data_IF_944014267268
#
_entry.id   IF_944014267268
#
_cell.length_a   1.000
_cell.length_b   1.000
_cell.length_c   1.000
_cell.angle_alpha   90.00
_cell.angle_beta   90.00
_cell.angle_gamma   90.00
#
_symmetry.space_group_name_H-M   'P 1'
#
loop_
_entity.id
_entity.type
_entity.pdbx_description
1 polymer ?
#
# COMPACT_ATOMS: atom_id res chain seq x y z
N UNK A 1 -12.80 -53.65 20.95
CA UNK A 1 -13.08 -53.29 22.26
C UNK A 1 -12.87 -51.63 22.37
N UNK A 2 -14.19 -51.15 23.29
CA UNK A 2 -14.44 -49.80 23.18
C UNK A 2 -14.02 -48.64 23.28
N UNK A 3 -14.30 -47.59 22.17
CA UNK A 3 -14.07 -46.33 22.22
C UNK A 3 -14.44 -45.65 23.12
N UNK A 4 -13.28 -44.97 23.89
CA UNK A 4 -13.48 -44.06 25.06
C UNK A 4 -12.78 -42.63 24.89
N UNK A 5 -13.28 -41.97 24.02
CA UNK A 5 -12.68 -40.41 24.38
C UNK A 5 -13.02 -39.29 25.36
N UNK A 6 -12.56 -39.33 26.45
CA UNK A 6 -12.93 -38.39 27.24
C UNK A 6 -13.00 -36.73 26.57
N UNK A 7 -14.45 -36.13 26.80
CA UNK A 7 -14.36 -34.89 26.11
C UNK A 7 -14.19 -33.78 27.79
N UNK A 8 -13.19 -33.21 27.22
CA UNK A 8 -12.44 -31.81 28.07
C UNK A 8 -13.37 -31.12 27.48
N UNK A 9 -14.44 -30.62 28.66
CA UNK A 9 -14.45 -29.04 28.30
C UNK A 9 -13.71 -28.16 28.92
N UNK A 10 -13.46 -27.15 28.43
CA UNK A 10 -12.61 -25.88 28.74
C UNK A 10 -13.89 -24.86 28.19
N UNK A 11 -14.45 -24.01 29.57
CA UNK A 11 -15.34 -23.31 29.96
C UNK A 11 -14.12 -22.17 29.73
N UNK A 12 -14.26 -21.37 28.81
CA UNK A 12 -13.90 -19.80 28.72
C UNK A 12 -14.44 -18.75 29.21
N UNK A 13 -14.72 -18.29 30.44
CA UNK A 13 -15.21 -17.03 30.52
C UNK A 13 -15.63 -16.16 29.37
N UNK A 14 -16.06 -15.30 28.78
CA UNK A 14 -16.14 -14.04 28.36
C UNK A 14 -15.66 -13.05 29.15
N UNK A 15 -14.70 -12.21 28.86
CA UNK A 15 -15.05 -11.00 29.69
C UNK A 15 -15.11 -9.84 28.17
N UNK A 16 -15.78 -8.87 28.50
CA UNK A 16 -15.98 -7.80 27.61
C UNK A 16 -14.96 -6.85 28.28
N UNK A 17 -14.88 -5.88 27.17
CA UNK A 17 -13.21 -5.09 27.53
C UNK A 17 -13.07 -4.04 26.20
N UNK A 18 -14.04 -3.75 25.93
CA UNK A 18 -13.94 -2.75 24.87
C UNK A 18 -13.17 -1.40 25.40
N UNK A 19 -11.91 -1.13 25.14
CA UNK A 19 -11.44 0.46 25.03
C UNK A 19 -9.85 0.26 24.41
N UNK A 20 -10.80 1.45 22.84
CA UNK A 20 -9.53 1.73 22.73
C UNK A 20 -8.74 3.10 23.06
N UNK A 21 -7.29 2.74 22.83
CA UNK A 21 -6.15 3.45 22.45
C UNK A 21 -5.21 3.29 22.00
N UNK A 22 -5.47 4.56 20.79
CA UNK A 22 -4.34 5.32 20.98
C UNK A 22 -3.27 5.46 20.01
N UNK A 23 -2.85 4.07 19.52
CA UNK A 23 -1.73 4.40 18.67
C UNK A 23 -1.65 3.31 17.61
N UNK A 24 -2.15 3.99 16.40
CA UNK A 24 -1.82 3.54 15.36
C UNK A 24 -0.50 2.85 14.97
N UNK A 25 -0.39 1.56 15.21
CA UNK A 25 0.29 0.73 15.13
C UNK A 25 1.09 0.99 13.43
N UNK A 26 2.28 1.37 13.51
CA UNK A 26 3.07 1.66 12.24
C UNK A 26 3.16 0.61 11.07
N UNK A 27 3.02 -0.76 11.60
CA UNK A 27 2.52 -2.00 10.65
C UNK A 27 1.74 -1.66 10.21
N UNK A 28 0.00 -1.54 10.45
CA UNK A 28 -0.84 -1.40 10.04
C UNK A 28 -0.62 0.12 8.83
N UNK A 29 0.03 0.64 8.73
CA UNK A 29 0.44 1.59 7.40
C UNK A 29 0.96 1.07 6.56
N UNK A 30 2.16 -0.41 6.72
CA UNK A 30 2.67 -1.06 5.79
C UNK A 30 1.26 -2.03 5.41
N UNK A 31 0.78 -2.12 5.77
CA UNK A 31 -0.50 -2.99 5.83
C UNK A 31 -1.69 -2.26 5.00
N UNK A 32 -1.62 -0.91 4.51
CA UNK A 32 -2.55 -0.38 4.22
C UNK A 32 -2.46 -0.27 2.32
N UNK A 33 -3.11 -0.88 1.43
CA UNK A 33 -3.04 -1.49 0.09
C UNK A 33 -3.27 0.07 -0.86
N UNK A 34 -4.13 1.53 -0.32
CA UNK A 34 -3.99 2.46 0.21
C UNK A 34 -2.24 3.42 -0.42
N UNK A 35 -1.66 3.26 0.66
CA UNK A 35 -0.40 3.99 0.93
C UNK A 35 0.80 3.18 0.33
N UNK A 36 0.43 1.87 -0.08
CA UNK A 36 1.73 1.10 -1.07
C UNK A 36 1.41 1.17 -2.04
N UNK A 37 0.07 1.36 -2.99
CA UNK A 37 -0.35 2.35 -4.27
C UNK A 37 0.10 3.68 -4.65
N UNK A 38 0.08 4.33 -3.54
CA UNK A 38 0.61 5.65 -3.70
C UNK A 38 1.98 5.94 -3.80
N UNK A 39 2.90 4.83 -2.99
CA UNK A 39 4.32 5.24 -3.03
C UNK A 39 4.90 4.55 -4.30
N UNK A 40 4.22 3.39 -4.93
CA UNK A 40 4.67 2.26 -5.93
C UNK A 40 4.50 3.78 -7.02
N UNK A 41 2.62 3.94 -7.50
CA UNK A 41 2.43 5.34 -8.17
C UNK A 41 3.60 6.19 -8.37
N UNK A 42 4.26 7.11 -7.18
CA UNK A 42 5.40 7.54 -6.87
C UNK A 42 6.50 7.33 -7.39
N UNK A 43 7.03 6.17 -7.57
CA UNK A 43 8.05 5.51 -7.86
C UNK A 43 8.10 5.32 -9.58
N UNK A 44 6.95 4.92 -10.20
CA UNK A 44 6.89 4.44 -11.58
C UNK A 44 6.74 6.32 -11.89
N UNK A 45 6.27 7.24 -11.71
CA UNK A 45 6.30 8.21 -12.13
C UNK A 45 7.87 8.73 -11.70
N UNK A 46 8.23 8.42 -11.30
CA UNK A 46 9.54 9.17 -11.46
C UNK A 46 10.96 8.38 -12.32
N UNK A 47 10.56 6.85 -12.04
CA UNK A 47 11.40 6.24 -13.20
C UNK A 47 10.93 6.64 -14.93
N UNK A 48 9.96 6.69 -15.42
CA UNK A 48 9.28 7.40 -16.22
C UNK A 48 9.69 8.77 -16.98
N UNK A 49 9.58 9.61 -15.55
CA UNK A 49 10.07 11.30 -15.96
C UNK A 49 11.42 11.14 -15.95
N UNK A 50 12.19 10.24 -15.73
CA UNK A 50 13.82 10.16 -15.62
C UNK A 50 13.91 9.29 -17.36
N UNK A 51 12.83 8.68 -17.83
CA UNK A 51 13.36 8.00 -19.07
C UNK A 51 12.96 9.01 -20.46
N UNK A 52 12.23 9.92 -19.69
CA UNK A 52 11.69 10.91 -20.97
C UNK A 52 10.27 10.16 -21.81
N UNK A 53 9.63 9.22 -21.22
CA UNK A 53 7.96 8.84 -21.43
C UNK A 53 7.01 9.92 -20.94
N UNK A 54 5.70 9.44 -21.31
CA UNK A 54 4.46 10.05 -20.89
C UNK A 54 4.01 9.29 -19.52
N UNK A 55 3.91 10.12 -18.45
CA UNK A 55 3.36 10.04 -17.62
C UNK A 55 2.34 9.75 -17.38
N UNK A 56 1.60 8.87 -16.65
CA UNK A 56 0.23 8.18 -17.04
C UNK A 56 -0.42 8.82 -15.29
N UNK A 57 -1.37 9.12 -15.19
CA UNK A 57 -1.90 9.43 -13.92
C UNK A 57 -2.17 7.71 -13.12
N UNK A 58 -2.11 7.41 -11.81
CA UNK A 58 -2.76 6.46 -11.15
C UNK A 58 -3.69 6.44 -10.37
N UNK A 59 -4.88 5.66 -10.49
CA UNK A 59 -6.02 5.71 -10.19
C UNK A 59 -6.92 4.42 -9.61
N UNK A 60 -7.12 4.52 -8.41
CA UNK A 60 -8.04 3.07 -7.67
C UNK A 60 -9.32 3.57 -7.27
N UNK A 61 -10.08 2.87 -7.41
CA UNK A 61 -10.75 1.57 -8.37
C UNK A 61 -10.96 1.85 -9.78
N UNK A 62 -10.46 0.78 -10.40
CA UNK A 62 -11.64 1.30 -12.04
C UNK A 62 -12.53 1.44 -12.13
N UNK A 63 -13.06 2.21 -13.15
CA UNK A 63 -14.95 2.68 -13.06
C UNK A 63 -15.45 0.90 -13.64
N UNK A 64 -15.12 -0.03 -13.90
CA UNK A 64 -15.60 -0.87 -14.21
C UNK A 64 -14.88 -2.11 -13.34
N UNK A 65 -16.24 -2.10 -11.95
CA UNK A 65 -15.64 -3.32 -10.88
C UNK A 65 -14.98 -4.85 -11.58
N UNK A 66 -15.50 -5.26 -12.67
CA UNK A 66 -15.26 -6.49 -13.15
C UNK A 66 -13.28 -6.74 -13.40
N UNK A 67 -13.11 -5.41 -14.05
CA UNK A 67 -11.42 -5.11 -14.54
C UNK A 67 -10.94 -4.96 -13.83
N UNK A 68 -9.81 -5.74 -13.63
CA UNK A 68 -8.42 -5.30 -13.00
C UNK A 68 -7.52 -4.27 -13.38
N UNK A 69 -7.63 -3.86 -14.56
CA UNK A 69 -6.91 -2.33 -15.00
C UNK A 69 -7.53 -2.36 -16.46
N UNK A 70 -7.77 -0.91 -16.03
CA UNK A 70 -8.34 0.08 -16.87
C UNK A 70 -7.14 1.21 -17.62
N UNK A 71 -7.21 1.39 -19.01
CA UNK A 71 -6.28 2.66 -19.12
C UNK A 71 -7.15 3.46 -20.13
N UNK A 72 -7.20 4.56 -19.89
CA UNK A 72 -7.73 5.25 -20.71
C UNK A 72 -6.81 7.07 -21.26
N UNK A 73 -6.79 6.88 -22.86
CA UNK A 73 -6.06 7.74 -23.47
C UNK A 73 -7.07 9.29 -23.37
N UNK A 74 -6.70 10.63 -23.04
CA UNK A 74 -7.02 11.77 -23.57
C UNK A 74 -6.26 12.53 -24.20
N UNK A 75 -6.53 13.82 -24.69
CA UNK A 75 -5.81 14.91 -25.39
C UNK A 75 -4.80 15.27 -24.26
N UNK A 76 -4.93 15.51 -23.04
CA UNK A 76 -4.12 15.59 -21.83
C UNK A 76 -3.08 14.84 -21.02
N UNK A 77 -3.08 13.44 -21.83
CA UNK A 77 -3.05 12.90 -21.12
C UNK A 77 -3.32 10.99 -21.32
N UNK A 78 -2.39 10.38 -20.15
CA UNK A 78 -3.35 8.72 -20.12
C UNK A 78 -3.26 8.72 -18.22
N UNK A 79 -4.57 8.02 -17.82
CA UNK A 79 -5.12 7.54 -16.99
C UNK A 79 -4.82 5.78 -16.59
N UNK A 80 -4.01 5.18 -15.48
CA UNK A 80 -3.78 3.97 -15.41
C UNK A 80 -4.73 3.71 -14.04
N UNK A 81 -5.96 2.96 -14.34
CA UNK A 81 -6.93 2.10 -13.32
C UNK A 81 -6.83 1.25 -12.56
N UNK A 82 -6.17 0.65 -11.68
CA UNK A 82 -6.17 -0.48 -10.81
C UNK A 82 -6.80 -0.59 -10.17
N UNK A 83 -7.27 -2.54 -9.55
CA UNK A 83 -7.80 -2.91 -8.57
C UNK A 83 -6.98 -3.17 -7.50
N UNK A 84 -7.33 -2.72 -6.29
CA UNK A 84 -5.70 -2.57 -5.20
C UNK A 84 -6.41 -3.60 -4.14
N UNK A 85 -7.96 -4.26 -4.19
CA UNK A 85 -8.50 -4.62 -3.44
C UNK A 85 -8.77 -6.31 -3.65
N UNK A 86 -8.74 -7.11 -2.73
CA UNK A 86 -8.74 -8.86 -2.73
C UNK A 86 -7.70 -9.35 -3.78
N UNK A 87 -6.45 -8.72 -3.76
CA UNK A 87 -5.38 -8.93 -4.94
C UNK A 87 -4.24 -8.74 -4.46
N UNK A 88 -3.36 -10.02 -4.68
CA UNK A 88 -1.42 -10.18 -4.51
C UNK A 88 -1.57 -8.40 -4.74
N UNK A 89 -0.46 -8.02 -4.13
CA UNK A 89 -0.10 -6.41 -4.67
C UNK A 89 0.76 -6.72 -5.34
N UNK A 90 1.63 -7.81 -5.85
CA UNK A 90 2.49 -7.65 -6.72
C UNK A 90 2.11 -7.96 -8.24
N UNK A 91 0.37 -8.27 -8.37
CA UNK A 91 0.00 -8.06 -9.45
C UNK A 91 -0.71 -6.77 -9.58
N UNK A 92 -1.21 -5.95 -8.28
CA UNK A 92 -0.87 -4.94 -8.73
C UNK A 92 0.23 -3.82 -9.16
N UNK A 93 1.66 -4.20 -8.65
CA UNK A 93 2.78 -3.79 -9.51
C UNK A 93 2.74 -4.05 -10.63
N UNK A 94 2.37 -4.81 -10.99
CA UNK A 94 2.34 -5.63 -12.67
C UNK A 94 1.98 -4.89 -13.56
N UNK A 95 0.26 -4.64 -13.24
CA UNK A 95 -1.05 -3.95 -13.51
C UNK A 95 -0.30 -2.57 -14.02
N UNK A 96 0.05 -2.20 -12.98
CA UNK A 96 0.72 -0.30 -13.12
C UNK A 96 1.73 -0.40 -14.14
N UNK A 97 3.16 -1.16 -13.81
CA UNK A 97 3.83 -1.40 -14.89
C UNK A 97 3.22 -1.50 -16.51
N UNK A 98 2.41 -2.74 -16.52
CA UNK A 98 2.19 -2.78 -17.76
C UNK A 98 1.03 -1.70 -18.15
N UNK A 99 0.25 -0.87 -17.34
CA UNK A 99 -0.25 0.39 -17.97
C UNK A 99 0.56 1.78 -18.26
N UNK A 100 1.94 1.79 -17.63
CA UNK A 100 2.92 2.62 -18.37
C UNK A 100 3.41 2.02 -19.95
N UNK A 101 3.68 0.59 -20.03
CA UNK A 101 3.96 0.23 -21.31
C UNK A 101 3.24 0.52 -22.76
N UNK A 102 1.86 -0.37 -21.85
CA UNK A 102 0.67 0.63 -22.80
C UNK A 102 -0.02 1.95 -23.22
N UNK A 103 0.73 2.80 -22.18
CA UNK A 103 0.44 4.62 -22.80
C UNK A 103 1.40 4.43 -23.74
N UNK A 104 2.46 4.20 -23.54
CA UNK A 104 3.74 4.92 -24.58
C UNK A 104 4.20 3.73 -25.89
N UNK A 105 3.12 2.53 -25.65
CA UNK A 105 3.24 2.06 -26.89
C UNK A 105 4.78 1.47 -27.33
N UNK A 106 5.33 1.09 -26.29
CA UNK A 106 6.95 0.99 -26.65
C UNK A 106 7.04 -0.11 -27.51
N UNK A 107 8.15 -0.38 -28.16
CA UNK A 107 8.12 -1.71 -29.07
C UNK A 107 9.04 -2.68 -28.13
N UNK A 108 9.09 -4.21 -28.38
CA UNK A 108 8.78 -4.87 -27.23
C UNK A 108 10.44 -5.22 -26.64
N UNK A 109 11.23 -4.97 -26.91
CA UNK A 109 13.21 -5.11 -26.39
C UNK A 109 12.84 -3.78 -25.44
N UNK A 110 12.33 -2.53 -25.87
CA UNK A 110 12.22 -1.38 -24.81
C UNK A 110 11.70 -1.97 -23.62
N UNK A 111 10.16 -2.31 -24.10
CA UNK A 111 9.23 -2.67 -23.02
C UNK A 111 9.58 -3.52 -22.14
N UNK A 112 10.29 -4.75 -22.39
CA UNK A 112 11.43 -5.56 -21.90
C UNK A 112 11.99 -5.11 -20.71
N UNK A 113 13.25 -4.41 -21.37
CA UNK A 113 13.87 -3.43 -20.50
C UNK A 113 13.40 -2.51 -18.96
N UNK A 114 12.06 -2.07 -19.41
CA UNK A 114 11.31 -1.10 -18.59
C UNK A 114 10.91 -1.49 -17.51
N UNK A 115 9.91 -2.53 -17.63
CA UNK A 115 9.64 -3.63 -17.02
C UNK A 115 9.90 -3.96 -15.60
N UNK A 116 11.40 -4.55 -15.90
CA UNK A 116 12.86 -5.08 -15.28
C UNK A 116 13.01 -3.54 -14.57
N UNK A 117 13.41 -2.88 -15.14
CA UNK A 117 14.06 -0.95 -14.05
C UNK A 117 12.68 -0.62 -13.29
N UNK A 118 11.44 -0.46 -13.50
CA UNK A 118 10.49 -0.41 -12.82
C UNK A 118 10.08 -1.30 -12.24
N UNK A 119 10.43 -2.19 -12.54
CA UNK A 119 9.68 -3.93 -10.59
C UNK A 119 11.11 -3.78 -10.16
N UNK A 120 12.35 -3.09 -10.39
CA UNK A 120 13.90 -3.41 -9.80
C UNK A 120 13.72 -2.11 -8.86
N UNK A 121 12.97 -1.09 -9.48
CA UNK A 121 12.80 0.23 -8.29
C UNK A 121 11.90 0.16 -7.35
N UNK A 122 10.58 -0.44 -7.54
CA UNK A 122 9.92 -0.58 -6.90
C UNK A 122 9.96 -1.71 -5.51
N UNK A 123 10.89 -2.80 -5.84
CA UNK A 123 11.41 -3.83 -5.01
C UNK A 123 12.59 -3.29 -4.04
N UNK A 124 13.07 -2.13 -4.59
CA UNK A 124 14.53 -1.38 -3.77
C UNK A 124 13.86 -0.65 -2.73
N UNK A 125 12.32 0.24 -3.47
CA UNK A 125 12.11 1.14 -1.94
C UNK A 125 11.34 -0.05 -1.04
N UNK A 126 10.59 -1.32 -1.65
CA UNK A 126 9.94 -1.77 -0.38
C UNK A 126 10.84 -2.59 0.61
N UNK A 127 12.54 -2.78 0.22
CA UNK A 127 13.26 -3.36 0.30
C UNK A 127 14.07 -2.34 1.97
N UNK A 128 13.92 -1.00 1.53
CA UNK A 128 14.71 0.34 2.17
C UNK A 128 13.48 0.67 3.30
N UNK A 129 12.22 0.27 2.90
CA UNK A 129 11.56 0.40 3.87
C UNK A 129 11.09 -0.33 4.87
N UNK A 130 11.38 -1.87 4.41
CA UNK A 130 12.00 -2.41 5.83
C UNK A 130 13.00 -1.93 6.63
N UNK A 131 14.13 -2.21 6.13
CA UNK A 131 15.57 -1.22 7.02
C UNK A 131 15.69 -0.39 7.69
N UNK A 132 14.35 0.73 7.33
CA UNK A 132 14.06 2.08 8.04
C UNK A 132 13.22 2.02 8.79
N UNK A 133 11.90 0.94 8.83
CA UNK A 133 11.13 0.95 9.85
C UNK A 133 11.69 0.28 11.05
N UNK A 134 12.46 -0.85 11.18
CA UNK A 134 13.10 -1.62 11.90
C UNK A 134 14.63 -0.71 12.96
N UNK A 135 14.27 0.80 12.12
CA UNK A 135 15.23 1.71 12.61
C UNK A 135 14.91 2.85 13.45
N UNK A 136 13.86 3.57 12.85
CA UNK A 136 13.27 4.92 13.55
C UNK A 136 11.45 4.69 14.09
N UNK A 137 11.74 4.04 15.71
CA UNK A 137 10.65 4.46 16.28
C UNK A 137 10.29 6.35 16.78
N UNK A 138 9.55 6.79 15.98
CA UNK A 138 9.01 8.25 16.10
C UNK A 138 8.10 8.40 17.11
N UNK A 139 8.29 8.24 18.49
CA UNK A 139 7.39 8.54 19.33
C UNK A 139 7.36 10.43 19.45
N UNK A 140 5.54 10.01 19.48
CA UNK A 140 5.27 11.40 20.16
C UNK A 140 5.61 11.67 21.14
N UNK A 141 5.94 12.62 21.53
CA UNK A 141 6.09 13.17 22.65
C UNK A 141 5.13 14.37 23.51
N UNK A 142 3.87 13.81 23.96
CA UNK A 142 2.72 14.52 24.50
C UNK A 142 3.30 15.10 25.83
N UNK A 143 3.54 16.70 25.40
CA UNK A 143 3.73 17.58 26.63
C UNK A 143 2.55 17.75 27.32
N UNK A 144 2.27 17.30 28.68
CA UNK A 144 1.27 18.19 29.34
C UNK A 144 1.04 19.48 29.64
N UNK A 145 0.26 20.47 29.40
CA UNK A 145 -0.10 21.25 29.38
C UNK A 145 -0.36 21.50 30.74
N UNK A 146 0.55 21.46 31.65
CA UNK A 146 -0.23 22.23 33.19
C UNK A 146 -1.28 23.13 33.08
N UNK A 147 -2.35 22.77 33.27
CA UNK A 147 -2.90 24.18 33.97
C UNK A 147 -3.18 24.73 35.66
N UNK A 148 -2.76 26.14 35.91
CA UNK A 148 -2.55 26.67 36.85
C UNK A 148 -4.03 26.53 37.44
N UNK A 149 -4.91 25.69 38.03
CA UNK A 149 -6.12 26.12 38.31
C UNK A 149 -5.77 27.59 39.64
N UNK A 150 -6.16 28.50 39.21
CA UNK A 150 -6.30 30.11 40.35
C UNK A 150 -7.50 29.50 40.80
N UNK A 151 -7.12 29.04 42.46
CA UNK A 151 -7.71 29.03 43.63
C UNK A 151 -7.77 30.13 44.27
N UNK A 152 -9.01 30.93 44.37
CA UNK A 152 -9.39 32.40 44.88
C UNK A 152 -10.13 31.60 45.88
N UNK A 153 -9.36 32.28 47.45
CA UNK A 153 -10.32 32.57 48.39
C UNK A 153 -9.92 33.63 49.41
#
# INVERSE_FOLDING_TARGET
MKIVSKEMKIVNPQLDGNQHNGYGSLSTIESAPSVRFAIVAKILTQVSARCEIEVPGFKSPPRSVELDRTVRRQSSGSVVSVRIKDRPFEAVIGDMIEGVILCNGLPIATAGKLRNLMWSAVMQSERHSELTSKSKRTAVVHHPVINDNVEAA
#
